data_IF_875606720768
#
_entry.id   IF_875606720768
#
_cell.length_a   1.000
_cell.length_b   1.000
_cell.length_c   1.000
_cell.angle_alpha   90.00
_cell.angle_beta   90.00
_cell.angle_gamma   90.00
#
_symmetry.space_group_name_H-M   'P 1'
#
loop_
_entity.id
_entity.type
_entity.pdbx_description
1 polymer ?
#
# COMPACT_ATOMS: atom_id res chain seq x y z
N UNK A 1 -3.58 1.09 25.00
CA UNK A 1 -2.37 0.90 24.39
C UNK A 1 -1.42 1.66 24.09
N UNK A 2 -0.33 1.53 24.67
CA UNK A 2 0.49 2.90 25.18
C UNK A 2 1.99 2.84 23.70
N UNK A 3 2.06 1.80 23.45
CA UNK A 3 3.00 1.23 22.40
C UNK A 3 2.42 0.26 21.03
N UNK A 4 2.11 1.15 20.21
CA UNK A 4 1.10 0.49 18.63
C UNK A 4 1.37 1.03 17.82
N UNK A 5 1.57 0.48 16.48
CA UNK A 5 1.46 0.93 15.31
C UNK A 5 0.06 0.99 14.29
N UNK A 6 -0.27 1.77 13.83
CA UNK A 6 -0.97 2.08 12.69
C UNK A 6 -0.78 1.29 11.21
N UNK A 7 -1.69 0.78 10.79
CA UNK A 7 -1.73 0.33 9.31
C UNK A 7 -2.92 1.25 8.77
N UNK A 8 -2.52 2.00 7.58
CA UNK A 8 -3.44 3.02 6.48
C UNK A 8 -3.90 1.56 5.57
N UNK A 9 -5.47 1.41 5.10
CA UNK A 9 -6.09 0.24 4.51
C UNK A 9 -5.59 -0.71 4.93
N UNK A 10 -6.24 -1.94 4.16
CA UNK A 10 -6.44 -3.66 4.13
C UNK A 10 -4.85 -3.98 5.27
N UNK A 11 -5.19 -5.35 5.82
CA UNK A 11 -4.27 -5.60 6.48
C UNK A 11 -2.72 -6.03 5.86
N UNK A 12 -3.41 -6.94 4.56
CA UNK A 12 -2.36 -7.04 3.48
C UNK A 12 -1.89 -6.43 2.46
N UNK A 13 -2.63 -5.05 2.08
CA UNK A 13 -2.11 -4.22 0.93
C UNK A 13 -1.83 -2.69 1.87
N UNK A 14 -2.22 -2.41 3.19
CA UNK A 14 -1.85 -1.49 3.63
C UNK A 14 -0.52 -0.82 3.93
N UNK A 15 -0.44 0.37 4.32
CA UNK A 15 0.80 1.45 5.28
C UNK A 15 1.21 1.44 6.22
N UNK A 16 2.25 1.00 6.59
CA UNK A 16 2.05 1.53 7.99
C UNK A 16 2.32 3.09 7.60
N UNK A 17 1.32 4.08 8.89
CA UNK A 17 1.61 5.37 8.93
C UNK A 17 1.77 6.13 10.34
N UNK A 18 2.42 7.52 10.45
CA UNK A 18 2.67 8.12 11.62
C UNK A 18 0.72 8.26 12.22
N UNK A 19 0.42 8.61 13.34
CA UNK A 19 -0.98 9.20 14.01
C UNK A 19 -1.59 10.25 13.61
N UNK A 20 0.03 11.16 13.56
CA UNK A 20 -0.46 12.77 12.51
C UNK A 20 -0.51 12.94 10.98
N UNK A 21 -0.92 11.95 10.15
CA UNK A 21 -1.07 11.71 8.87
C UNK A 21 -2.43 11.75 8.47
N UNK A 22 -2.62 12.86 8.05
CA UNK A 22 -4.13 13.33 7.18
C UNK A 22 -4.50 12.15 6.97
N UNK A 23 -6.20 12.02 6.95
CA UNK A 23 -6.75 11.55 6.16
C UNK A 23 -7.06 12.08 4.50
N UNK A 24 -6.65 11.21 3.45
CA UNK A 24 -7.11 11.03 2.20
C UNK A 24 -8.22 11.28 1.72
N UNK A 25 -8.26 11.49 0.37
CA UNK A 25 -9.98 10.37 -0.37
C UNK A 25 -9.79 9.49 -0.63
N UNK A 26 -8.40 8.78 -0.69
CA UNK A 26 -8.13 7.10 -0.83
C UNK A 26 -7.81 6.72 0.70
N UNK A 27 -7.87 7.24 1.78
CA UNK A 27 -8.10 6.35 2.82
C UNK A 27 -9.08 5.65 3.16
N UNK A 28 -9.08 4.48 3.47
CA UNK A 28 -10.30 3.80 3.62
C UNK A 28 -10.52 2.88 4.73
N UNK A 29 -9.80 2.94 5.52
CA UNK A 29 -9.42 2.97 6.93
C UNK A 29 -8.76 2.15 8.17
N UNK A 30 -8.53 2.46 9.07
CA UNK A 30 -7.37 2.25 10.06
C UNK A 30 -7.34 1.05 11.12
N UNK A 31 -5.90 0.35 11.17
CA UNK A 31 -5.85 -0.73 11.71
C UNK A 31 -5.00 -0.60 12.34
N UNK A 32 -5.09 -0.52 13.58
CA UNK A 32 -4.39 -0.24 15.44
C UNK A 32 -3.81 -1.69 15.50
N UNK A 33 -2.62 -1.93 15.50
CA UNK A 33 -1.98 -3.22 15.70
C UNK A 33 -1.07 -2.95 17.61
N UNK A 34 -0.74 -3.73 18.10
CA UNK A 34 0.53 -4.08 19.24
C UNK A 34 1.83 -3.38 18.47
N UNK A 35 3.22 -3.36 18.42
CA UNK A 35 4.22 -3.22 17.51
C UNK A 35 4.65 -4.73 17.38
N UNK A 36 4.27 -5.31 18.29
CA UNK A 36 4.70 -6.67 18.40
C UNK A 36 4.11 -7.48 17.05
N UNK A 37 3.24 -7.00 17.09
CA UNK A 37 1.70 -7.92 16.23
C UNK A 37 2.33 -8.46 14.69
N UNK A 38 2.46 -9.52 14.16
CA UNK A 38 3.29 -10.10 12.75
C UNK A 38 3.30 -9.09 12.14
N UNK A 39 1.84 -9.02 11.79
CA UNK A 39 2.07 -7.52 10.93
C UNK A 39 2.79 -6.35 10.88
N UNK A 40 2.88 -5.90 11.59
CA UNK A 40 3.71 -4.29 12.29
C UNK A 40 5.30 -5.55 11.84
N UNK A 41 5.57 -6.20 12.30
CA UNK A 41 7.27 -7.42 12.59
C UNK A 41 7.45 -7.45 11.39
N UNK A 42 6.53 -7.83 10.46
CA UNK A 42 6.70 -8.58 8.80
C UNK A 42 7.02 -7.11 7.79
N UNK A 43 6.44 -6.35 8.31
CA UNK A 43 6.47 -5.06 7.49
C UNK A 43 7.91 -4.11 7.43
N UNK A 44 8.36 -3.84 9.06
CA UNK A 44 9.45 -3.67 9.47
C UNK A 44 10.48 -4.11 9.36
N UNK A 45 10.68 -5.37 9.31
CA UNK A 45 11.87 -6.62 8.78
C UNK A 45 12.47 -5.48 8.01
N UNK A 46 14.02 -5.66 7.56
CA UNK A 46 14.38 -4.98 6.42
C UNK A 46 14.83 -6.12 5.37
N UNK A 47 15.34 -5.41 4.00
CA UNK A 47 14.91 -6.31 2.69
C UNK A 47 16.04 -7.19 3.18
N UNK A 48 17.31 -6.74 3.39
CA UNK A 48 18.45 -7.17 3.62
C UNK A 48 18.43 -8.49 4.75
N UNK A 49 18.13 -8.46 5.79
CA UNK A 49 17.25 -9.34 6.29
C UNK A 49 16.37 -10.76 5.92
N UNK A 50 16.06 -10.47 5.17
CA UNK A 50 14.80 -11.19 4.02
C UNK A 50 16.03 -11.80 3.53
N UNK A 51 16.72 -11.11 2.96
CA UNK A 51 17.54 -11.64 1.73
C UNK A 51 18.64 -13.01 2.18
N UNK A 52 19.23 -12.62 3.44
CA UNK A 52 20.06 -13.40 4.43
C UNK A 52 19.19 -14.91 5.01
N UNK A 53 17.67 -14.18 5.11
CA UNK A 53 17.32 -15.62 5.02
C UNK A 53 16.74 -16.87 4.40
N UNK A 54 16.54 -15.78 3.03
CA UNK A 54 16.32 -16.20 1.79
C UNK A 54 17.24 -17.28 0.92
N UNK A 55 18.53 -16.66 1.47
CA UNK A 55 19.83 -17.54 0.90
C UNK A 55 20.10 -18.76 1.73
N UNK A 56 19.61 -18.49 2.90
CA UNK A 56 20.09 -20.11 4.08
C UNK A 56 18.57 -20.83 4.51
N UNK A 57 18.08 -20.90 4.26
CA UNK A 57 16.51 -21.50 4.44
C UNK A 57 15.10 -21.01 3.18
N UNK A 58 15.44 -20.60 2.37
CA UNK A 58 14.16 -20.93 0.91
C UNK A 58 14.42 -22.08 0.63
N UNK A 59 13.16 -22.96 0.89
CA UNK A 59 13.17 -24.29 -0.27
C UNK A 59 12.56 -24.64 -1.31
N UNK A 60 12.85 -23.73 -1.82
CA UNK A 60 12.46 -23.48 -3.25
C UNK A 60 10.81 -24.04 -3.78
N UNK A 61 10.13 -24.52 -2.83
CA UNK A 61 8.97 -25.07 -3.30
C UNK A 61 7.31 -24.49 -4.01
N UNK A 62 8.31 -23.14 -4.46
CA UNK A 62 6.61 -22.36 -5.81
C UNK A 62 6.31 -22.24 -4.87
N UNK A 63 5.27 -22.31 -3.59
CA UNK A 63 4.33 -21.67 -3.04
C UNK A 63 3.98 -20.61 -3.12
N UNK A 64 5.18 -19.52 -3.32
CA UNK A 64 4.54 -17.84 -3.80
C UNK A 64 4.13 -17.52 -5.49
N UNK A 65 4.62 -18.57 -5.83
CA UNK A 65 4.16 -17.98 -7.41
C UNK A 65 2.55 -19.05 -7.78
N UNK A 66 2.51 -20.65 -6.71
CA UNK A 66 1.35 -21.31 -7.30
C UNK A 66 -0.17 -20.52 -6.50
N UNK A 67 0.19 -19.73 -5.46
CA UNK A 67 -0.80 -19.16 -5.17
C UNK A 67 -0.91 -17.25 -5.72
N UNK A 68 0.19 -16.92 -6.33
CA UNK A 68 0.20 -15.73 -7.03
C UNK A 68 -0.99 -15.46 -7.81
N UNK A 69 -2.23 -14.24 -7.24
CA UNK A 69 -3.11 -14.17 -8.05
C UNK A 69 -3.13 -13.87 -9.85
N UNK A 70 -1.75 -12.70 -9.95
CA UNK A 70 -1.16 -12.20 -11.21
C UNK A 70 -0.89 -13.57 -11.82
N UNK A 71 -0.21 -14.57 -11.27
CA UNK A 71 0.27 -15.79 -12.11
C UNK A 71 -0.65 -16.27 -12.37
N UNK A 72 -1.90 -16.71 -11.81
CA UNK A 72 -3.16 -17.51 -11.94
C UNK A 72 -4.10 -16.94 -13.19
N UNK A 73 -3.78 -15.56 -13.14
CA UNK A 73 -4.47 -14.99 -14.03
C UNK A 73 -3.97 -14.49 -15.62
N UNK A 74 -2.77 -15.56 -15.74
CA UNK A 74 -2.43 -15.51 -17.00
C UNK A 74 -0.48 -14.83 -16.68
N UNK A 75 -0.53 -13.74 -16.38
CA UNK A 75 0.58 -13.15 -16.17
C UNK A 75 1.74 -13.60 -15.99
N UNK A 76 3.05 -13.55 -16.91
CA UNK A 76 4.53 -14.84 -16.73
C UNK A 76 5.02 -14.04 -15.07
N UNK A 77 4.70 -13.72 -14.30
CA UNK A 77 5.41 -13.24 -12.86
C UNK A 77 5.32 -14.60 -12.35
N UNK A 78 6.60 -15.00 -11.94
CA UNK A 78 6.82 -16.33 -10.98
C UNK A 78 7.91 -15.72 -9.75
N UNK A 79 7.17 -15.49 -8.73
CA UNK A 79 7.56 -15.03 -7.52
C UNK A 79 8.97 -16.08 -6.72
N UNK A 80 8.40 -16.96 -7.14
CA UNK A 80 10.01 -18.09 -6.75
C UNK A 80 11.17 -18.38 -7.35
N UNK A 81 10.92 -17.72 -9.40
CA UNK A 81 12.09 -17.70 -9.65
C UNK A 81 13.22 -16.15 -9.17
N UNK A 82 12.56 -14.98 -8.89
CA UNK A 82 12.53 -13.91 -8.28
C UNK A 82 13.37 -13.47 -7.60
N UNK A 83 12.56 -13.98 -6.19
CA UNK A 83 13.00 -14.56 -5.08
C UNK A 83 14.58 -15.10 -4.82
N UNK A 84 14.91 -16.14 -5.89
CA UNK A 84 15.92 -17.10 -5.80
C UNK A 84 17.16 -16.16 -6.51
N UNK A 85 16.55 -15.27 -7.14
CA UNK A 85 17.93 -15.03 -8.01
C UNK A 85 18.43 -13.74 -7.37
N UNK A 86 17.08 -13.17 -6.63
CA UNK A 86 18.02 -12.05 -5.80
C UNK A 86 18.60 -12.53 -4.49
N UNK A 87 18.36 -13.54 -4.27
CA UNK A 87 18.46 -14.22 -3.03
C UNK A 87 20.41 -15.10 -3.08
N UNK A 88 20.31 -15.85 -4.06
CA UNK A 88 21.22 -16.43 -4.83
C UNK A 88 21.83 -15.83 -5.61
N UNK A 89 23.31 -15.68 -6.13
CA UNK A 89 24.57 -15.80 -7.31
C UNK A 89 23.80 -16.57 -8.78
N UNK A 90 22.39 -16.62 -8.65
CA UNK A 90 22.19 -16.84 -10.02
C UNK A 90 21.75 -15.99 -10.56
N UNK A 91 22.13 -16.19 -11.95
CA UNK A 91 21.42 -15.14 -12.94
C UNK A 91 20.65 -15.63 -14.00
N UNK A 92 19.15 -14.87 -13.91
CA UNK A 92 18.07 -15.46 -14.49
C UNK A 92 18.20 -14.39 -15.49
N UNK A 93 16.87 -14.76 -16.83
CA UNK A 93 16.58 -14.04 -17.90
C UNK A 93 16.01 -12.68 -17.53
N UNK A 94 16.64 -11.37 -18.45
CA UNK A 94 16.17 -10.25 -17.97
C UNK A 94 14.88 -10.03 -17.53
N UNK A 95 14.11 -10.81 -18.99
CA UNK A 95 12.46 -11.04 -18.97
C UNK A 95 12.03 -11.30 -17.70
N UNK A 96 13.01 -12.45 -16.87
CA UNK A 96 12.12 -13.20 -15.28
C UNK A 96 12.05 -12.21 -14.29
N UNK A 97 13.32 -11.43 -14.59
CA UNK A 97 13.35 -10.13 -13.28
C UNK A 97 12.39 -9.11 -13.17
N UNK A 98 12.33 -8.89 -14.66
CA UNK A 98 11.74 -7.55 -15.05
C UNK A 98 9.84 -7.89 -14.86
N UNK A 99 9.48 -9.08 -14.68
CA UNK A 99 8.02 -9.57 -14.74
C UNK A 99 7.77 -9.37 -13.40
N UNK A 100 9.01 -8.84 -12.40
CA UNK A 100 8.74 -8.16 -10.90
C UNK A 100 7.52 -6.99 -11.26
N UNK A 101 7.41 -6.25 -12.29
CA UNK A 101 7.00 -4.85 -12.37
C UNK A 101 5.43 -5.53 -12.41
N UNK A 102 4.76 -6.63 -13.19
CA UNK A 102 3.29 -7.24 -12.99
C UNK A 102 2.94 -7.65 -11.27
N UNK A 103 3.89 -7.36 -10.33
CA UNK A 103 3.33 -7.59 -9.23
C UNK A 103 2.17 -6.75 -8.79
N UNK A 104 1.04 -6.98 -8.22
CA UNK A 104 -0.03 -6.31 -7.44
C UNK A 104 0.29 -5.70 -6.42
N UNK A 105 1.18 -6.61 -5.67
CA UNK A 105 1.55 -6.06 -4.49
C UNK A 105 0.85 -6.39 -2.99
N UNK A 106 -0.39 -7.50 -3.53
CA UNK A 106 -0.90 -8.03 -2.54
C UNK A 106 -0.89 -8.79 -1.85
N UNK A 107 0.47 -8.94 -1.26
CA UNK A 107 0.95 -9.61 -0.25
C UNK A 107 0.38 -11.78 0.20
N UNK A 108 0.15 -11.91 -0.18
CA UNK A 108 -0.20 -13.63 -0.55
C UNK A 108 0.63 -14.25 -0.24
N UNK A 109 2.13 -14.02 -1.19
CA UNK A 109 3.40 -14.91 -1.66
C UNK A 109 3.82 -14.50 -0.31
N UNK A 110 3.78 -13.58 0.44
CA UNK A 110 4.48 -13.30 2.18
C UNK A 110 3.90 -13.66 3.04
N UNK A 111 2.49 -12.93 3.24
CA UNK A 111 1.47 -13.40 4.36
C UNK A 111 0.73 -14.66 4.23
N UNK A 112 0.90 -15.56 3.62
CA UNK A 112 -0.27 -16.93 3.45
C UNK A 112 1.16 -17.92 2.82
N UNK A 113 1.64 -18.12 1.53
CA UNK A 113 1.96 -18.71 0.95
C UNK A 113 3.16 -19.27 1.29
N UNK A 114 4.58 -18.47 1.50
CA UNK A 114 6.03 -18.77 2.19
C UNK A 114 5.68 -19.32 3.46
N UNK A 115 6.32 -20.70 3.79
CA UNK A 115 6.09 -21.22 4.99
C UNK A 115 7.11 -20.89 5.49
N UNK A 116 8.45 -20.28 4.98
CA UNK A 116 9.89 -19.69 5.32
C UNK A 116 9.49 -18.53 5.89
N UNK A 117 7.84 -17.85 5.75
CA UNK A 117 7.72 -16.43 6.13
C UNK A 117 8.94 -15.59 5.47
N UNK A 118 9.58 -15.40 4.00
CA UNK A 118 10.27 -14.89 3.32
C UNK A 118 9.08 -13.74 2.75
N UNK A 119 9.29 -12.74 2.46
CA UNK A 119 8.72 -11.78 1.65
C UNK A 119 8.82 -11.91 -0.20
N UNK A 120 8.52 -11.96 -1.10
CA UNK A 120 8.55 -12.39 -2.44
C UNK A 120 7.69 -10.74 -2.42
N UNK A 121 6.74 -10.25 -1.67
CA UNK A 121 6.20 -9.52 -2.55
C UNK A 121 6.90 -7.72 -2.48
N UNK A 122 7.67 -7.65 -1.60
CA UNK A 122 8.73 -6.66 -0.91
C UNK A 122 9.82 -6.78 -1.81
N UNK A 123 10.46 -8.12 -2.12
CA UNK A 123 11.40 -7.99 -3.22
C UNK A 123 10.68 -7.30 -4.51
N UNK A 124 9.80 -8.27 -4.91
CA UNK A 124 9.19 -7.49 -6.50
C UNK A 124 8.76 -5.94 -6.48
N UNK A 125 8.29 -5.76 -5.09
CA UNK A 125 8.35 -4.06 -5.08
C UNK A 125 9.61 -3.44 -5.26
N UNK A 126 10.76 -3.57 -4.29
CA UNK A 126 11.86 -3.28 -4.54
C UNK A 126 12.23 -3.02 -6.10
N UNK A 127 12.63 -4.15 -6.85
CA UNK A 127 12.86 -4.44 -8.16
C UNK A 127 11.87 -3.39 -8.90
N UNK A 128 10.64 -3.79 -9.14
CA UNK A 128 9.92 -2.27 -9.22
C UNK A 128 10.44 -0.89 -9.53
N UNK A 129 10.64 -0.56 -8.49
CA UNK A 129 11.10 0.53 -7.96
C UNK A 129 12.54 0.73 -8.64
N UNK A 130 12.92 0.16 -8.70
CA UNK A 130 14.52 0.16 -8.92
C UNK A 130 14.64 0.01 -10.83
N UNK A 131 13.62 -0.83 -11.18
CA UNK A 131 13.51 -0.91 -12.60
C UNK A 131 12.82 0.64 -13.34
N UNK A 132 11.81 0.99 -12.53
CA UNK A 132 11.31 2.45 -12.77
C UNK A 132 12.45 3.35 -12.85
N UNK A 133 13.21 3.02 -11.72
CA UNK A 133 13.66 4.37 -11.69
C UNK A 133 15.04 4.34 -12.75
N UNK A 134 15.38 3.43 -13.29
CA UNK A 134 16.19 3.34 -14.76
C UNK A 134 15.01 3.07 -16.01
N UNK A 135 14.00 3.28 -16.20
CA UNK A 135 13.11 3.48 -17.46
C UNK A 135 13.28 1.92 -17.92
N UNK A 136 13.27 1.14 -17.14
CA UNK A 136 13.34 -0.54 -17.92
C UNK A 136 12.00 -0.76 -17.75
N UNK A 137 11.61 -1.77 -18.61
CA UNK A 137 9.97 -2.26 -18.64
C UNK A 137 9.81 -3.29 -19.07
N UNK A 138 8.46 -4.09 -18.58
CA UNK A 138 8.61 -5.29 -18.82
C UNK A 138 8.07 -5.65 -20.43
N UNK A 139 8.77 -6.00 -21.17
CA UNK A 139 7.66 -6.56 -22.50
C UNK A 139 7.57 -8.00 -22.66
N UNK A 140 6.32 -7.78 -23.09
CA UNK A 140 5.47 -9.09 -23.39
C UNK A 140 4.94 -9.16 -24.97
N UNK A 141 5.45 -10.18 -25.42
CA UNK A 141 5.15 -10.28 -26.81
C UNK A 141 3.42 -10.93 -26.81
N UNK A 142 3.04 -11.20 -25.73
CA UNK A 142 1.63 -11.62 -25.67
C UNK A 142 0.51 -10.57 -25.53
N UNK A 143 -0.11 -10.23 -26.14
CA UNK A 143 -1.48 -9.22 -25.33
C UNK A 143 -2.54 -9.88 -25.22
N UNK A 144 -2.52 -11.13 -25.03
CA UNK A 144 -3.70 -12.25 -24.00
C UNK A 144 -3.22 -12.47 -23.21
N UNK A 145 -3.77 -12.26 -22.01
CA UNK A 145 -3.54 -13.30 -20.49
C UNK A 145 -4.87 -13.93 -19.94
N UNK A 146 -4.34 -15.09 -20.98
CA UNK A 146 -5.47 -16.22 -20.16
C UNK A 146 -5.24 -17.07 -18.84
N UNK A 147 -6.25 -16.67 -18.20
CA UNK A 147 -6.63 -17.27 -16.92
C UNK A 147 -6.51 -19.17 -16.55
N UNK A 148 -5.61 -19.19 -15.66
CA UNK A 148 -4.92 -20.81 -15.51
C UNK A 148 -6.04 -21.63 -14.54
N UNK A 149 -6.70 -22.90 -15.31
CA UNK A 149 -7.17 -23.85 -14.45
C UNK A 149 -7.14 -23.72 -13.33
N UNK A 150 -6.33 -23.76 -13.07
CA UNK A 150 -5.67 -23.86 -11.47
C UNK A 150 -6.34 -22.88 -10.76
N UNK A 151 -6.50 -21.85 -10.93
CA UNK A 151 -7.26 -20.60 -9.87
C UNK A 151 -8.50 -20.67 -9.28
N UNK A 152 -9.15 -21.90 -10.08
CA UNK A 152 -10.35 -22.35 -9.32
C UNK A 152 -9.90 -23.40 -7.83
N UNK A 153 -9.20 -24.01 -7.93
CA UNK A 153 -8.72 -24.76 -6.80
C UNK A 153 -7.49 -24.13 -5.73
N UNK A 154 -6.83 -23.34 -6.49
CA UNK A 154 -5.83 -22.17 -5.51
C UNK A 154 -6.72 -20.83 -4.96
N UNK A 155 -7.26 -20.69 -4.73
CA UNK A 155 -8.11 -19.86 -3.99
C UNK A 155 -7.72 -19.91 -2.82
N UNK A 156 -7.76 -18.97 -1.69
CA UNK A 156 -6.92 -19.23 -0.43
C UNK A 156 -8.25 -18.41 0.40
N UNK A 157 -8.63 -19.47 1.59
CA UNK A 157 -10.07 -19.37 1.99
C UNK A 157 -10.01 -18.21 3.31
N UNK A 158 -11.07 -17.27 3.08
CA UNK A 158 -10.67 -16.23 4.08
C UNK A 158 -10.47 -16.28 5.35
N UNK A 159 -10.76 -16.61 5.76
CA UNK A 159 -10.77 -17.56 7.34
C UNK A 159 -9.60 -17.76 7.83
N UNK A 160 -9.26 -18.65 6.97
CA UNK A 160 -7.35 -19.41 7.12
C UNK A 160 -6.78 -18.38 6.87
N UNK A 161 -6.86 -17.08 5.54
CA UNK A 161 -5.90 -16.38 5.79
C UNK A 161 -6.22 -15.69 7.06
N UNK A 162 -7.27 -15.10 7.31
CA UNK A 162 -7.32 -14.23 8.79
C UNK A 162 -6.90 -14.95 10.49
N UNK A 163 -6.88 -16.48 10.10
CA UNK A 163 -6.20 -16.84 11.26
C UNK A 163 -4.24 -16.22 11.37
N UNK A 164 -4.15 -16.74 9.82
CA UNK A 164 -2.89 -16.79 9.32
C UNK A 164 -2.09 -15.26 9.96
N UNK A 165 -3.36 -14.43 10.20
CA UNK A 165 -3.34 -12.98 9.87
C UNK A 165 -3.23 -12.22 11.23
N UNK A 166 -3.24 -13.38 12.40
CA UNK A 166 -3.77 -12.82 13.32
C UNK A 166 -4.89 -11.97 13.81
N UNK A 167 -5.75 -12.02 12.81
CA UNK A 167 -7.39 -11.10 13.08
C UNK A 167 -8.31 -11.59 13.05
N UNK A 168 -8.77 -13.15 13.28
CA UNK A 168 -9.69 -14.05 12.94
C UNK A 168 -10.59 -13.44 14.05
N UNK A 169 -10.22 -13.02 14.89
CA UNK A 169 -11.08 -12.33 16.18
C UNK A 169 -12.18 -11.29 15.72
N UNK A 170 -11.77 -10.30 14.81
CA UNK A 170 -12.17 -9.00 14.22
C UNK A 170 -12.53 -9.34 13.13
N UNK A 171 -12.71 -10.06 12.07
CA UNK A 171 -13.31 -10.31 10.76
C UNK A 171 -14.92 -10.18 10.50
N UNK A 172 -15.64 -10.65 11.72
CA UNK A 172 -16.57 -10.73 11.45
C UNK A 172 -17.73 -9.23 12.84
N UNK A 173 -16.26 -8.64 12.92
CA UNK A 173 -17.12 -7.52 13.84
C UNK A 173 -17.59 -6.72 12.77
N UNK A 174 -18.66 -6.03 12.82
CA UNK A 174 -19.56 -4.71 11.94
C UNK A 174 -19.29 -3.35 12.78
N UNK A 175 -18.70 -2.75 13.22
CA UNK A 175 -18.40 -1.50 13.52
C UNK A 175 -19.66 -0.50 13.34
N UNK A 176 -20.32 -0.34 14.06
CA UNK A 176 -21.69 0.90 13.91
C UNK A 176 -20.76 2.56 13.73
N UNK A 177 -21.92 2.63 13.15
CA UNK A 177 -21.37 4.34 12.66
C UNK A 177 -21.74 4.99 14.13
N UNK A 178 -20.55 5.46 14.61
CA UNK A 178 -20.51 6.61 15.88
C UNK A 178 -20.52 7.75 15.64
N UNK A 179 -21.17 8.94 15.58
CA UNK A 179 -21.46 10.18 15.15
C UNK A 179 -20.75 11.38 15.88
N UNK A 180 -19.90 10.86 16.47
CA UNK A 180 -18.88 12.00 17.29
C UNK A 180 -17.75 12.77 16.20
N UNK A 181 -18.00 14.54 15.83
CA UNK A 181 -17.36 15.16 15.07
C UNK A 181 -16.48 15.99 15.99
N UNK A 182 -14.96 15.54 16.10
CA UNK A 182 -14.38 16.50 16.58
C UNK A 182 -14.05 17.45 16.44
N UNK A 183 -14.45 19.02 16.82
CA UNK A 183 -13.97 20.09 16.71
C UNK A 183 -12.44 20.20 16.95
N UNK A 184 -12.01 20.41 15.51
CA UNK A 184 -10.56 21.20 15.32
C UNK A 184 -10.08 22.66 15.12
N UNK A 185 -9.14 23.29 16.32
CA UNK A 185 -8.78 24.25 15.95
C UNK A 185 -7.70 24.54 14.68
N UNK A 186 -7.04 23.28 14.05
CA UNK A 186 -6.56 23.68 13.31
C UNK A 186 -6.46 22.27 12.62
N UNK A 187 -6.41 22.49 11.27
CA UNK A 187 -6.81 21.30 10.00
C UNK A 187 -5.46 21.43 8.78
N UNK A 188 -4.90 20.36 8.74
CA UNK A 188 -3.65 20.17 7.13
C UNK A 188 -4.59 19.32 6.52
N UNK A 189 -3.97 19.87 5.38
CA UNK A 189 -5.09 19.53 4.27
C UNK A 189 -4.07 18.97 3.11
N UNK A 190 -3.48 18.19 2.69
CA UNK A 190 -2.48 17.62 1.75
C UNK A 190 -3.13 18.17 0.08
N UNK A 191 -2.58 18.79 -0.42
CA UNK A 191 -2.44 19.16 -1.89
C UNK A 191 -2.89 17.53 -2.77
N UNK A 192 -2.47 16.80 -2.30
CA UNK A 192 -2.11 15.26 -3.47
C UNK A 192 -2.99 14.61 -2.22
N UNK A 193 -4.12 14.41 -2.13
CA UNK A 193 -5.27 13.89 -1.81
C UNK A 193 -5.94 12.26 -2.78
N UNK A 194 -5.55 12.21 -4.01
CA UNK A 194 -5.71 11.31 -4.38
C UNK A 194 -5.14 10.86 -5.57
N UNK A 195 -5.87 9.88 -6.51
CA UNK A 195 -5.05 9.34 -7.59
C UNK A 195 -4.40 10.47 -8.80
N UNK A 196 -5.21 11.37 -8.83
CA UNK A 196 -4.80 12.70 -9.81
C UNK A 196 -4.38 13.46 -9.32
N UNK A 197 -3.91 14.67 -9.98
CA UNK A 197 -3.11 15.33 -9.58
C UNK A 197 -3.00 16.16 -8.45
N UNK A 198 -1.68 16.70 -7.70
CA UNK A 198 -2.07 17.77 -6.74
C UNK A 198 -2.63 18.68 -6.95
N UNK A 199 -3.86 18.90 -5.83
CA UNK A 199 -4.53 20.66 -5.97
C UNK A 199 -3.80 21.60 -6.21
N UNK A 200 -4.26 23.00 -6.93
CA UNK A 200 -3.28 24.13 -6.77
C UNK A 200 -3.77 25.23 -5.74
N UNK A 201 -3.26 25.61 -4.79
CA UNK A 201 -4.25 26.47 -4.08
C UNK A 201 -4.42 27.73 -5.03
N UNK A 202 -5.61 28.38 -4.05
CA UNK A 202 -6.30 29.34 -4.74
C UNK A 202 -6.11 30.37 -3.79
N UNK A 203 -5.78 30.33 -2.66
CA UNK A 203 -5.71 31.25 -1.24
C UNK A 203 -4.30 31.40 -1.36
N UNK A 204 -3.83 32.59 -0.39
CA UNK A 204 -2.40 32.73 0.21
C UNK A 204 -2.12 32.98 1.74
N UNK A 205 -0.90 32.55 2.25
CA UNK A 205 -0.63 32.93 3.89
C UNK A 205 -1.43 34.13 4.38
N UNK A 206 -2.19 34.01 5.37
CA UNK A 206 -2.78 35.11 5.95
C UNK A 206 -4.24 35.43 6.04
N UNK A 207 -4.87 34.87 4.37
CA UNK A 207 -5.89 34.95 3.84
C UNK A 207 -7.17 34.54 4.82
N UNK A 208 -8.13 35.04 5.20
CA UNK A 208 -9.17 34.18 6.02
C UNK A 208 -10.45 33.47 5.13
N UNK A 209 -10.59 32.57 5.48
CA UNK A 209 -11.70 31.28 5.02
C UNK A 209 -12.61 31.02 5.72
N UNK A 210 -13.92 31.02 4.80
CA UNK A 210 -15.16 30.69 5.35
C UNK A 210 -15.24 29.02 5.19
N UNK A 211 -15.99 28.19 6.23
CA UNK A 211 -16.37 27.02 5.58
C UNK A 211 -16.97 26.42 4.81
N UNK A 212 -16.58 26.09 3.82
CA UNK A 212 -16.77 24.93 2.46
C UNK A 212 -16.61 26.17 1.55
N UNK A 213 -15.74 27.23 1.59
CA UNK A 213 -15.22 27.94 0.36
C UNK A 213 -14.22 27.27 -0.42
N UNK A 214 -14.17 27.24 -1.27
CA UNK A 214 -12.71 26.32 -2.54
C UNK A 214 -11.96 27.02 -1.76
N UNK A 215 -10.52 26.51 -1.66
CA UNK A 215 -9.51 27.07 -1.29
C UNK A 215 -8.46 26.41 -2.21
N UNK A 216 -8.20 25.23 -3.24
CA UNK A 216 -7.51 24.59 -4.33
C UNK A 216 -8.28 24.03 -5.08
N UNK A 217 -7.97 24.17 -6.33
CA UNK A 217 -8.44 23.80 -7.29
C UNK A 217 -8.16 22.87 -8.57
N UNK A 218 -8.08 22.29 -9.16
CA UNK A 218 -7.60 21.33 -10.31
C UNK A 218 -7.18 21.65 -11.54
N UNK A 219 -5.80 21.64 -12.13
CA UNK A 219 -5.61 21.88 -13.78
C UNK A 219 -6.57 21.70 -14.53
N UNK A 220 -7.04 22.06 -15.48
CA UNK A 220 -7.83 21.48 -16.42
C UNK A 220 -7.61 21.08 -17.35
N UNK A 221 -8.36 20.32 -17.48
CA UNK A 221 -8.28 18.87 -18.17
C UNK A 221 -7.79 17.62 -17.27
N UNK A 222 -7.53 18.10 -16.23
CA UNK A 222 -6.69 16.83 -15.25
C UNK A 222 -7.80 15.98 -14.53
N UNK A 223 -7.29 14.73 -13.84
CA UNK A 223 -7.96 14.32 -13.38
C UNK A 223 -7.66 14.99 -11.62
N UNK A 224 -9.19 14.63 -10.89
CA UNK A 224 -8.20 15.23 -9.60
C UNK A 224 -9.36 15.65 -8.79
N UNK A 225 -9.19 16.56 -7.78
CA UNK A 225 -10.77 16.42 -6.63
C UNK A 225 -10.27 18.27 -6.06
N UNK A 226 -11.06 19.33 -6.29
CA UNK A 226 -10.60 20.34 -5.81
C UNK A 226 -10.85 20.33 -4.14
N UNK A 227 -10.21 21.11 -3.30
CA UNK A 227 -10.23 21.32 -1.65
C UNK A 227 -11.11 22.62 -1.02
N UNK A 228 -12.05 21.76 -0.15
CA UNK A 228 -12.60 22.80 0.42
C UNK A 228 -12.38 23.20 1.96
N UNK A 229 -12.44 24.23 2.62
CA UNK A 229 -12.26 24.85 4.01
C UNK A 229 -12.81 24.34 4.56
N UNK A 230 -12.74 22.81 6.20
CA UNK A 230 -13.63 22.57 6.80
C UNK A 230 -14.05 23.11 7.86
N UNK A 231 -12.73 24.25 7.81
CA UNK A 231 -13.83 25.35 9.14
C UNK A 231 -13.23 26.75 8.64
N UNK A 232 -14.12 27.98 9.92
CA UNK A 232 -13.81 29.00 9.27
C UNK A 232 -12.31 29.01 9.96
N UNK A 233 -11.78 30.10 9.60
CA UNK A 233 -10.06 30.13 9.78
C UNK A 233 -9.11 30.98 9.12
N UNK A 234 -7.78 31.34 9.64
CA UNK A 234 -6.60 31.90 8.81
C UNK A 234 -5.84 31.09 8.23
N UNK A 235 -5.29 31.44 7.11
CA UNK A 235 -4.61 30.43 5.94
C UNK A 235 -2.98 30.49 6.58
N UNK A 236 -2.23 29.00 7.52
CA UNK A 236 -1.26 29.33 7.59
C UNK A 236 0.28 29.21 6.92
N UNK A 237 -0.27 28.08 6.48
CA UNK A 237 0.20 27.58 5.31
C UNK A 237 -0.12 27.08 3.98
N UNK A 238 0.26 26.93 3.06
CA UNK A 238 -0.23 26.46 1.36
C UNK A 238 0.51 25.26 0.92
N UNK A 239 1.99 25.12 1.44
CA UNK A 239 3.05 24.09 0.53
C UNK A 239 3.41 23.12 1.72
N UNK A 240 3.83 21.89 2.11
CA UNK A 240 3.19 20.97 0.80
C UNK A 240 1.40 20.82 1.37
N UNK A 241 0.98 21.01 2.09
CA UNK A 241 -0.21 21.03 2.92
C UNK A 241 -0.75 22.53 3.22
N UNK A 242 -2.38 22.92 2.76
CA UNK A 242 -3.08 24.05 3.19
C UNK A 242 -3.06 23.74 4.78
N UNK A 243 -2.87 24.21 5.39
CA UNK A 243 -3.10 24.59 7.15
C UNK A 243 -4.15 25.98 7.30
N UNK A 244 -4.66 25.55 7.62
CA UNK A 244 -6.02 26.24 8.43
C UNK A 244 -6.30 26.59 9.93
N UNK A 245 -6.09 27.42 10.63
CA UNK A 245 -6.10 27.71 12.13
C UNK A 245 -7.12 28.67 11.83
N UNK A 246 -8.34 27.97 13.09
CA UNK A 246 -9.25 28.81 13.96
C UNK A 246 -9.06 29.97 14.64
N UNK A 247 -9.77 31.23 14.45
CA UNK A 247 -9.01 32.00 15.95
C UNK A 247 -9.61 32.03 17.44
N UNK A 248 -10.91 30.80 17.33
CA UNK A 248 -11.96 30.31 18.36
C UNK A 248 -10.54 28.98 19.09
#
# INVERSE_FOLDING_TARGET
LDDFAIIEGGPMMGCIIDIDEPVKKTTSGFLVFPKEHPLIVNRLTSINYILRIAASACMQCRACTDLCPRYLLGHPIEPHKIMRSTAMPLSLPVETMTAAMLCSECGICELFACPMRLSPRRINRELKERFAAQSIRFKCDDDEFIPREEREYRRIPSRRLAERLGILDYIDIHPQFIPIFPISSKVRLPLKQNMGVPAIPLVIVGDDVKKSQKIADIPKGELGAPLHAPIDGKIISIEPDIVIESAN
#
